data_IF_286676712595
#
_entry.id   IF_286676712595
#
_cell.length_a   1.000
_cell.length_b   1.000
_cell.length_c   1.000
_cell.angle_alpha   90.00
_cell.angle_beta   90.00
_cell.angle_gamma   90.00
#
_symmetry.space_group_name_H-M   'P 1'
#
loop_
_entity.id
_entity.type
_entity.pdbx_description
1 polymer ?
#
# COMPACT_ATOMS: atom_id res chain seq x y z
N UNK A 1 -13.62 -6.35 -2.69
CA UNK A 1 -12.53 -5.64 -2.36
C UNK A 1 -12.45 -6.22 -0.83
N UNK A 2 -11.26 -6.39 -0.40
CA UNK A 2 -11.11 -6.82 0.95
C UNK A 2 -10.03 -5.97 1.49
N UNK A 3 -9.73 -5.97 2.46
CA UNK A 3 -8.95 -5.45 3.32
C UNK A 3 -7.62 -6.12 3.37
N UNK A 4 -6.66 -6.22 3.39
CA UNK A 4 -4.72 -6.36 3.94
C UNK A 4 -4.37 -6.07 5.22
N UNK A 5 -4.71 -6.11 6.19
CA UNK A 5 -4.37 -5.67 7.74
C UNK A 5 -2.74 -4.94 7.92
N UNK A 6 -2.12 -4.41 7.60
CA UNK A 6 -0.50 -4.11 7.64
C UNK A 6 -0.24 -3.15 8.70
N UNK A 7 0.49 -3.74 10.13
CA UNK A 7 1.00 -2.98 11.23
C UNK A 7 2.73 -3.13 11.02
N UNK A 8 2.91 -1.70 11.13
CA UNK A 8 4.51 -1.46 11.06
C UNK A 8 4.62 -0.52 12.47
N UNK A 9 5.64 -0.54 12.60
CA UNK A 9 6.82 0.58 13.74
C UNK A 9 7.86 1.69 13.03
N UNK A 10 7.69 2.75 13.68
CA UNK A 10 8.34 3.43 13.26
C UNK A 10 9.00 4.31 14.16
N UNK A 11 10.49 3.95 13.47
CA UNK A 11 11.66 4.57 14.75
C UNK A 11 12.48 5.50 14.05
N UNK A 12 13.08 6.41 15.70
CA UNK A 12 13.73 6.88 15.04
C UNK A 12 15.66 6.35 15.08
N UNK A 13 16.30 6.50 13.99
CA UNK A 13 17.32 5.57 13.42
C UNK A 13 17.81 6.67 12.04
N UNK A 14 18.30 7.65 12.79
CA UNK A 14 18.91 8.60 11.31
C UNK A 14 20.03 8.13 10.68
N UNK A 15 20.69 7.24 11.05
CA UNK A 15 22.34 6.40 10.48
C UNK A 15 21.66 5.54 9.27
N UNK A 16 19.97 4.85 9.42
CA UNK A 16 19.82 4.17 8.73
C UNK A 16 19.47 4.67 7.36
N UNK A 17 20.26 4.26 6.08
CA UNK A 17 19.91 4.93 4.66
C UNK A 17 19.45 4.44 3.55
N UNK A 18 19.68 3.41 3.93
CA UNK A 18 19.52 2.12 2.78
C UNK A 18 18.06 1.26 3.35
N UNK A 19 17.49 0.57 2.85
CA UNK A 19 16.00 -0.19 2.56
C UNK A 19 16.62 -1.45 2.57
N UNK A 20 16.20 -2.32 3.27
CA UNK A 20 16.09 -4.22 2.89
C UNK A 20 14.81 -4.81 3.59
N UNK A 21 14.85 -5.87 2.67
CA UNK A 21 13.82 -6.37 2.70
C UNK A 21 14.33 -7.82 2.65
N UNK A 22 13.13 -8.65 3.82
CA UNK A 22 13.66 -10.06 3.83
C UNK A 22 12.30 -10.55 3.58
N UNK A 23 12.46 -12.05 3.03
CA UNK A 23 11.66 -13.02 2.66
C UNK A 23 11.94 -14.06 4.04
N UNK A 24 10.66 -13.91 4.40
CA UNK A 24 10.43 -14.51 6.00
C UNK A 24 9.87 -16.11 5.50
N UNK A 25 9.54 -16.30 4.36
CA UNK A 25 8.79 -17.75 4.36
C UNK A 25 7.23 -17.47 4.70
N UNK A 26 6.45 -16.85 5.59
CA UNK A 26 5.49 -16.45 6.22
C UNK A 26 4.94 -15.17 5.81
N UNK A 27 3.86 -15.81 5.28
CA UNK A 27 2.79 -15.05 4.07
C UNK A 27 2.15 -13.64 5.01
N UNK A 28 2.34 -14.06 6.14
CA UNK A 28 1.32 -13.19 6.40
C UNK A 28 1.91 -12.32 7.74
N UNK A 29 3.81 -12.08 7.44
CA UNK A 29 4.73 -11.64 8.16
C UNK A 29 5.71 -11.68 7.17
N UNK A 30 5.62 -9.92 7.21
CA UNK A 30 6.87 -9.20 6.25
C UNK A 30 7.96 -8.90 6.76
N UNK A 31 9.48 -8.79 6.65
CA UNK A 31 10.27 -8.14 7.34
C UNK A 31 11.18 -6.91 6.30
N UNK A 32 11.22 -5.76 6.90
CA UNK A 32 11.52 -4.89 5.98
C UNK A 32 12.02 -3.64 6.91
N UNK A 33 12.89 -3.17 6.28
CA UNK A 33 13.25 -1.46 7.06
C UNK A 33 13.54 -0.79 5.69
N UNK A 34 12.82 0.46 6.04
CA UNK A 34 12.43 1.79 4.69
C UNK A 34 12.63 3.10 5.52
N UNK A 35 13.66 3.63 5.58
CA UNK A 35 13.95 5.13 5.83
C UNK A 35 13.00 6.00 4.77
N UNK A 36 12.78 6.80 5.83
CA UNK A 36 11.47 7.79 4.98
C UNK A 36 12.51 9.38 4.83
N UNK A 37 13.46 9.39 4.96
CA UNK A 37 14.36 10.86 4.86
C UNK A 37 13.98 11.64 5.24
N UNK A 38 13.18 11.75 6.71
CA UNK A 38 13.39 12.81 8.02
C UNK A 38 13.86 12.48 8.98
N UNK A 39 15.20 11.30 8.90
CA UNK A 39 16.09 10.32 9.95
C UNK A 39 15.18 9.43 11.09
N UNK A 40 13.70 8.79 10.22
CA UNK A 40 12.86 7.61 10.69
C UNK A 40 12.84 6.89 9.84
N UNK A 41 12.36 5.62 10.32
CA UNK A 41 12.46 4.11 9.35
C UNK A 41 11.46 3.50 10.32
N UNK A 42 10.88 2.75 8.76
CA UNK A 42 9.82 1.83 9.12
C UNK A 42 10.18 0.51 9.05
N UNK A 43 9.85 0.19 10.56
CA UNK A 43 9.88 -1.27 10.40
C UNK A 43 8.76 -1.97 10.33
N UNK A 44 8.83 -2.79 9.39
CA UNK A 44 7.40 -3.41 9.03
C UNK A 44 7.53 -5.40 8.76
N UNK A 45 6.79 -6.10 8.62
CA UNK A 45 5.45 -5.57 8.86
C UNK A 45 4.35 -7.21 8.97
N UNK A 46 3.35 -6.90 9.23
CA UNK A 46 1.87 -7.49 8.57
C UNK A 46 1.32 -7.72 7.67
N UNK A 47 0.66 -8.69 6.89
CA UNK A 47 0.21 -8.84 5.61
C UNK A 47 -1.35 -10.16 5.70
N UNK A 48 -2.00 -9.20 6.87
CA UNK A 48 -3.00 -10.40 7.08
C UNK A 48 -4.53 -10.19 6.09
N UNK A 49 -5.13 -10.96 5.73
CA UNK A 49 -6.26 -11.00 4.49
C UNK A 49 -7.44 -10.91 5.85
N UNK A 50 -8.53 -10.34 5.57
CA UNK A 50 -9.82 -9.95 5.45
C UNK A 50 -9.78 -9.60 7.01
N UNK A 51 -8.59 -9.12 7.91
CA UNK A 51 -8.82 -8.40 9.19
C UNK A 51 -8.95 -6.91 8.66
N UNK A 52 -10.14 -6.39 9.25
CA UNK A 52 -10.69 -4.86 9.38
C UNK A 52 -10.09 -4.23 10.87
N UNK A 53 -9.44 -5.03 11.91
CA UNK A 53 -8.73 -4.25 12.94
C UNK A 53 -7.87 -2.85 12.06
N UNK A 54 -8.07 -1.61 12.77
CA UNK A 54 -6.96 -0.80 12.96
C UNK A 54 -6.10 0.13 13.67
N UNK A 55 -6.72 -1.03 15.10
CA UNK A 55 -6.00 -1.04 15.92
C UNK A 55 -4.18 -1.68 16.05
N UNK A 56 -3.78 -0.85 16.82
CA UNK A 56 -2.27 -1.49 17.13
C UNK A 56 -2.35 -2.46 17.65
N UNK A 57 -2.10 -3.48 17.61
CA UNK A 57 -1.16 -4.72 18.48
C UNK A 57 0.02 -4.47 19.15
N UNK A 58 0.40 -3.97 20.01
CA UNK A 58 1.49 -3.91 21.00
C UNK A 58 2.63 -5.68 21.05
N UNK A 59 1.63 -6.33 21.04
CA UNK A 59 2.13 -7.71 20.68
C UNK A 59 3.30 -8.23 19.19
N UNK A 60 2.36 -7.68 18.24
CA UNK A 60 2.62 -7.88 16.66
C UNK A 60 4.15 -6.31 16.65
N UNK A 61 3.26 -5.71 17.32
CA UNK A 61 5.01 -4.53 17.55
C UNK A 61 5.90 -5.39 17.64
N UNK A 62 5.91 -5.75 18.95
CA UNK A 62 7.19 -6.45 19.58
C UNK A 62 7.86 -7.61 18.22
N UNK A 63 6.95 -8.06 18.17
CA UNK A 63 7.34 -9.13 17.26
C UNK A 63 8.08 -8.90 16.03
N UNK A 64 7.50 -7.97 14.93
CA UNK A 64 7.98 -7.09 14.05
C UNK A 64 9.33 -6.43 14.22
N UNK A 65 9.52 -5.69 15.92
CA UNK A 65 11.39 -5.35 15.79
C UNK A 65 11.96 -6.21 16.16
N UNK A 66 11.90 -7.58 16.87
CA UNK A 66 12.95 -8.90 17.15
C UNK A 66 12.65 -9.34 15.93
N UNK A 67 11.76 -9.52 15.23
CA UNK A 67 12.32 -10.02 13.81
C UNK A 67 13.23 -9.11 12.77
N UNK A 68 13.48 -8.18 12.82
CA UNK A 68 13.90 -6.76 12.27
C UNK A 68 15.14 -7.23 13.03
N UNK A 69 15.65 -6.89 14.20
CA UNK A 69 17.05 -7.45 14.54
C UNK A 69 17.60 -8.41 14.65
N UNK A 70 16.62 -9.67 14.50
CA UNK A 70 17.35 -11.05 13.95
C UNK A 70 17.57 -10.89 12.55
N UNK A 71 17.15 -10.47 11.16
CA UNK A 71 17.83 -9.99 9.74
C UNK A 71 18.23 -9.33 9.65
N UNK A 72 18.29 -8.42 10.56
CA UNK A 72 18.95 -6.83 9.94
C UNK A 72 20.21 -6.36 11.16
N UNK A 73 20.62 -7.80 11.63
CA UNK A 73 21.49 -7.73 12.96
C UNK A 73 22.23 -6.06 12.68
N UNK A 74 23.42 -6.51 11.93
CA UNK A 74 24.02 -4.98 11.33
C UNK A 74 23.67 -4.23 11.45
N UNK A 75 22.35 -3.67 11.43
CA UNK A 75 21.56 -2.31 11.44
C UNK A 75 21.01 -2.12 12.56
N UNK A 76 20.53 -3.11 12.95
CA UNK A 76 19.63 -2.72 14.28
C UNK A 76 19.87 -3.86 15.28
N UNK A 77 20.62 -4.60 15.62
CA UNK A 77 21.06 -5.81 16.52
C UNK A 77 21.27 -4.90 18.13
N UNK A 78 21.92 -4.38 18.13
CA UNK A 78 22.50 -3.35 19.26
C UNK A 78 22.16 -2.02 19.13
N UNK A 79 20.77 -1.93 18.11
CA UNK A 79 20.26 -0.38 18.48
C UNK A 79 19.42 -0.27 19.13
N UNK A 80 19.00 0.49 20.53
CA UNK A 80 18.22 0.85 21.29
C UNK A 80 17.13 1.50 20.49
N UNK A 81 16.10 1.00 20.68
CA UNK A 81 14.81 1.08 19.80
C UNK A 81 14.10 2.04 20.30
N UNK A 82 14.13 3.55 19.64
CA UNK A 82 12.81 4.58 19.98
C UNK A 82 11.79 4.69 19.17
N UNK A 83 10.70 4.18 19.70
CA UNK A 83 9.31 3.97 18.86
C UNK A 83 9.20 5.78 19.07
N UNK A 84 8.71 5.99 17.40
CA UNK A 84 8.54 7.13 17.55
C UNK A 84 7.05 7.13 17.23
N UNK A 85 6.08 6.12 16.61
CA UNK A 85 4.87 5.54 16.19
C UNK A 85 4.22 4.41 16.05
N UNK A 86 3.44 3.82 16.71
CA UNK A 86 2.93 2.43 15.54
C UNK A 86 1.75 2.56 15.05
N UNK A 87 1.79 2.19 13.85
CA UNK A 87 0.46 2.42 12.72
C UNK A 87 -0.25 0.87 11.95
N UNK A 88 -1.39 0.69 12.73
CA UNK A 88 -2.04 -0.41 12.05
C UNK A 88 -3.15 0.10 10.73
N UNK A 89 -2.79 -0.34 9.65
CA UNK A 89 -4.04 -0.25 8.45
C UNK A 89 -4.16 -1.05 7.78
N UNK A 90 -5.37 -0.89 6.89
CA UNK A 90 -5.72 -1.18 5.77
C UNK A 90 -5.31 -1.21 4.19
N UNK A 91 -4.38 -2.55 3.37
CA UNK A 91 -4.13 -1.87 2.02
C UNK A 91 -5.70 -2.69 1.71
N UNK A 92 -5.66 -1.86 0.15
CA UNK A 92 -7.15 -1.93 -0.30
C UNK A 92 -6.63 -3.27 -1.44
N UNK A 93 -7.16 -4.73 -0.81
CA UNK A 93 -6.70 -5.47 -1.99
C UNK A 93 -8.33 -5.43 -2.33
N UNK A 94 -7.85 -6.43 -3.88
CA UNK A 94 -9.18 -7.42 -4.62
C UNK A 94 -8.70 -8.47 -5.13
N UNK A 95 -9.63 -9.53 -5.34
CA UNK A 95 -9.71 -10.82 -5.66
C UNK A 95 -9.10 -11.24 -7.02
N UNK A 96 -9.76 -10.47 -8.12
CA UNK A 96 -8.75 -10.18 -9.46
C UNK A 96 -8.04 -9.02 -9.87
N UNK A 97 -7.18 -8.50 -9.09
CA UNK A 97 -6.01 -7.84 -8.71
C UNK A 97 -6.40 -6.04 -9.08
N UNK A 98 -5.76 -5.66 -9.51
CA UNK A 98 -6.15 -3.78 -9.84
C UNK A 98 -7.29 -3.83 -10.58
N UNK A 99 -8.47 -3.03 -10.67
CA UNK A 99 -9.48 -2.74 -11.70
C UNK A 99 -8.74 -1.71 -12.07
N UNK A 100 -8.73 -1.35 -13.76
CA UNK A 100 -8.69 -0.22 -14.64
C UNK A 100 -9.68 -0.26 -15.66
N UNK A 101 -11.02 0.25 -15.54
CA UNK A 101 -11.91 0.45 -16.78
C UNK A 101 -12.34 1.86 -17.04
N UNK A 102 -13.13 1.40 -17.88
CA UNK A 102 -13.99 3.36 -18.00
C UNK A 102 -15.09 2.66 -18.12
N UNK A 103 -16.51 3.00 -17.77
CA UNK A 103 -17.95 2.26 -18.14
C UNK A 103 -18.85 3.59 -17.98
N UNK A 104 -20.09 3.30 -18.68
CA UNK A 104 -20.79 4.60 -18.28
C UNK A 104 -21.58 3.85 -16.76
N UNK A 105 -22.22 4.67 -15.92
CA UNK A 105 -23.20 4.07 -15.13
C UNK A 105 -24.26 4.16 -15.45
N UNK A 106 -24.93 3.41 -15.03
CA UNK A 106 -26.75 2.90 -15.45
C UNK A 106 -27.65 4.41 -15.01
N UNK A 107 -27.05 5.55 -14.59
CA UNK A 107 -27.92 7.00 -13.99
C UNK A 107 -27.33 7.80 -14.97
N UNK A 108 -28.09 8.89 -14.89
CA UNK A 108 -28.01 9.97 -16.30
C UNK A 108 -27.94 10.96 -14.89
N UNK A 109 -27.24 12.24 -15.69
CA UNK A 109 -26.72 13.32 -14.98
C UNK A 109 -28.04 14.66 -15.05
N UNK A 110 -28.02 15.43 -14.86
CA UNK A 110 -29.50 16.83 -14.87
C UNK A 110 -29.78 16.96 -16.33
N UNK A 111 -28.52 16.82 -17.51
CA UNK A 111 -28.93 16.78 -18.51
C UNK A 111 -29.03 15.69 -19.64
N UNK A 112 -29.73 14.42 -18.69
CA UNK A 112 -29.99 12.94 -19.23
C UNK A 112 -28.77 12.37 -19.90
N UNK A 113 -27.38 12.86 -20.01
CA UNK A 113 -26.62 12.41 -20.51
C UNK A 113 -26.21 11.03 -19.12
N UNK A 114 -25.48 9.64 -20.01
CA UNK A 114 -24.55 8.95 -19.04
C UNK A 114 -23.19 9.40 -18.50
N UNK A 115 -23.43 8.84 -16.82
CA UNK A 115 -21.89 9.70 -16.63
C UNK A 115 -21.31 8.56 -17.13
N UNK A 116 -19.84 9.01 -17.46
CA UNK A 116 -18.61 8.20 -17.23
C UNK A 116 -18.01 7.50 -16.53
N UNK A 117 -18.05 6.70 -15.78
CA UNK A 117 -17.45 6.26 -14.22
C UNK A 117 -15.76 5.53 -14.98
N UNK A 118 -14.72 5.88 -14.32
CA UNK A 118 -13.53 5.84 -14.54
C UNK A 118 -12.96 4.76 -13.26
N UNK A 119 -12.85 3.66 -13.00
CA UNK A 119 -12.12 2.61 -11.67
C UNK A 119 -10.88 2.09 -11.99
N UNK A 120 -10.05 2.98 -10.73
CA UNK A 120 -8.68 2.82 -11.05
C UNK A 120 -8.37 2.25 -9.32
N UNK A 121 -8.98 0.99 -8.35
CA UNK A 121 -8.49 0.59 -7.37
C UNK A 121 -8.32 -0.57 -7.07
N UNK A 122 -7.85 -1.18 -6.13
CA UNK A 122 -7.33 -2.24 -5.47
C UNK A 122 -6.24 -2.44 -5.90
N UNK A 123 -5.35 -1.84 -5.43
CA UNK A 123 -3.97 -1.65 -5.52
C UNK A 123 -3.37 -2.84 -4.60
N UNK A 124 -3.99 -3.00 -3.42
CA UNK A 124 -3.11 -3.70 -2.38
C UNK A 124 -2.15 -3.13 -1.67
N UNK A 125 -0.89 -3.77 -1.75
CA UNK A 125 0.42 -2.99 -0.94
C UNK A 125 1.39 -2.53 -2.27
N UNK A 126 0.73 -2.26 -3.17
CA UNK A 126 1.52 -1.57 -4.32
C UNK A 126 1.30 -0.36 -4.87
N UNK A 127 0.46 0.33 -4.44
CA UNK A 127 -0.29 1.72 -4.65
C UNK A 127 0.82 2.87 -4.78
N UNK A 128 1.64 2.73 -4.11
CA UNK A 128 2.85 4.53 -4.49
C UNK A 128 3.80 4.07 -5.59
N UNK A 129 4.52 2.30 -6.03
CA UNK A 129 5.17 1.82 -6.71
C UNK A 129 4.13 2.00 -7.86
N UNK A 130 3.32 1.86 -8.13
CA UNK A 130 2.41 1.56 -9.38
C UNK A 130 1.65 3.02 -9.78
N UNK A 131 1.24 4.01 -8.66
CA UNK A 131 0.83 4.93 -9.00
C UNK A 131 1.01 5.64 -10.39
N UNK A 132 2.01 6.42 -10.64
CA UNK A 132 2.29 6.90 -11.59
C UNK A 132 1.91 5.68 -13.01
N UNK A 133 2.16 4.91 -12.81
CA UNK A 133 2.32 4.02 -14.54
C UNK A 133 0.27 3.82 -14.54
N UNK A 134 0.12 3.67 -13.40
CA UNK A 134 -1.30 3.18 -13.55
C UNK A 134 -2.21 4.53 -13.79
N UNK A 135 -2.10 6.27 -13.21
CA UNK A 135 -2.43 7.34 -13.86
C UNK A 135 -2.23 7.54 -15.58
N UNK A 136 -1.29 7.21 -15.42
CA UNK A 136 -0.58 7.39 -16.80
C UNK A 136 -1.47 6.74 -18.27
N UNK A 137 -1.14 5.63 -17.74
CA UNK A 137 -2.45 4.24 -18.48
C UNK A 137 -3.81 4.50 -18.64
N UNK A 138 -4.57 4.88 -17.34
CA UNK A 138 -5.99 5.78 -17.04
C UNK A 138 -5.87 6.73 -18.36
N UNK A 139 -4.92 7.73 -17.82
CA UNK A 139 -5.09 8.63 -19.33
C UNK A 139 -5.16 8.82 -20.35
N UNK A 140 -4.33 7.61 -20.64
CA UNK A 140 -4.32 7.02 -22.39
C UNK A 140 -6.05 6.87 -22.75
N UNK A 141 -6.39 5.84 -21.88
CA UNK A 141 -7.84 5.16 -22.05
C UNK A 141 -8.62 6.08 -21.84
N UNK A 142 -8.54 7.50 -21.08
CA UNK A 142 -9.70 8.38 -21.10
C UNK A 142 -9.63 9.46 -22.49
N UNK A 143 -8.74 9.27 -22.78
CA UNK A 143 -7.95 9.98 -24.18
C UNK A 143 -8.74 9.36 -25.23
N UNK A 144 -8.42 7.90 -25.67
CA UNK A 144 -8.91 6.92 -26.23
C UNK A 144 -10.83 7.19 -26.07
N UNK A 145 -11.25 6.87 -25.37
CA UNK A 145 -13.09 6.75 -24.64
C UNK A 145 -13.18 8.10 -25.91
N UNK A 146 -12.73 8.95 -25.33
CA UNK A 146 -13.42 10.41 -25.56
C UNK A 146 -13.29 10.42 -26.82
N UNK A 147 -11.96 10.45 -27.65
CA UNK A 147 -12.12 10.10 -29.57
C UNK A 147 -12.97 9.49 -30.15
N UNK A 148 -13.24 8.15 -29.62
CA UNK A 148 -14.42 7.05 -30.23
C UNK A 148 -16.17 7.81 -29.67
N UNK A 149 -15.88 8.45 -28.59
CA UNK A 149 -17.44 9.58 -28.32
C UNK A 149 -17.62 10.55 -29.36
N UNK A 150 -16.83 10.90 -30.04
CA UNK A 150 -16.79 12.07 -31.04
C UNK A 150 -16.99 11.53 -32.58
N UNK A 151 -16.34 10.58 -32.52
CA UNK A 151 -16.78 9.84 -34.03
C UNK A 151 -18.08 9.11 -34.25
N UNK A 152 -18.79 10.12 -32.97
CA UNK A 152 -20.35 8.78 -33.44
C UNK A 152 -21.66 9.90 -33.01
N UNK A 153 -21.21 11.29 -33.59
CA UNK A 153 -22.08 12.42 -34.04
C UNK A 153 -21.63 12.99 -35.67
#
# INVERSE_FOLDING_TARGET
MYPIRGQVVLIRAPHIINSKIVHTGDDNKSCYMIPKGDGTVVLGGTKIKDDYSLQVDPKISREIIERCKYHMEEELKDLKIDIVKEYSASRPGRKSGVRMEINYTDHYNSRKERIILHHLYGFGGFGIQASWGACSKMIEEINKFAEVGKSKL
#
